data_IF_172302551335
#
_entry.id   IF_172302551335
#
_cell.length_a   1.000
_cell.length_b   1.000
_cell.length_c   1.000
_cell.angle_alpha   90.00
_cell.angle_beta   90.00
_cell.angle_gamma   90.00
#
_symmetry.space_group_name_H-M   'P 1'
#
loop_
_entity.id
_entity.type
_entity.pdbx_description
1 polymer ?
#
# COMPACT_ATOMS: atom_id res chain seq x y z
N UNK A 1 -10.77 -19.91 -0.96
CA UNK A 1 -10.54 -18.20 -0.09
C UNK A 1 -10.80 -17.38 -0.39
N UNK A 2 -11.75 -16.44 -0.36
CA UNK A 2 -11.93 -15.19 -1.15
C UNK A 2 -10.50 -14.31 -1.45
N UNK A 3 -10.25 -13.60 -2.37
CA UNK A 3 -9.00 -12.82 -2.61
C UNK A 3 -9.03 -11.95 -1.21
N UNK A 4 -10.13 -11.50 -0.82
CA UNK A 4 -10.09 -10.25 0.38
C UNK A 4 -9.94 -10.75 1.50
N UNK A 5 -10.22 -12.16 1.44
CA UNK A 5 -9.81 -13.15 3.19
C UNK A 5 -8.55 -13.31 3.06
N UNK A 6 -7.65 -13.30 1.67
CA UNK A 6 -6.24 -13.94 2.25
C UNK A 6 -5.32 -12.48 2.18
N UNK A 7 -5.77 -11.47 2.16
CA UNK A 7 -5.58 -9.92 2.55
C UNK A 7 -5.62 -10.02 4.02
N UNK A 8 -6.58 -10.36 4.43
CA UNK A 8 -5.70 -10.41 6.48
C UNK A 8 -5.06 -11.01 6.99
N UNK A 9 -4.09 -11.93 5.89
CA UNK A 9 -2.73 -12.31 7.13
C UNK A 9 -2.02 -10.90 7.26
N UNK A 10 -1.74 -10.86 8.64
CA UNK A 10 -0.84 -9.98 9.28
C UNK A 10 0.69 -9.77 8.54
N UNK A 11 1.33 -10.57 8.07
CA UNK A 11 2.36 -10.60 6.99
C UNK A 11 2.37 -10.30 6.02
N UNK A 12 0.77 -10.02 5.44
CA UNK A 12 0.83 -9.30 4.25
C UNK A 12 1.18 -7.83 4.43
N UNK A 13 1.52 -7.25 5.87
CA UNK A 13 1.69 -6.12 6.36
C UNK A 13 3.09 -5.65 6.94
N UNK A 14 3.19 -4.43 6.69
CA UNK A 14 4.47 -4.00 7.30
C UNK A 14 3.99 -3.96 8.95
N UNK A 15 5.06 -3.75 9.93
CA UNK A 15 4.30 -3.61 11.59
C UNK A 15 3.86 -2.73 11.74
N UNK A 16 3.56 -1.43 10.99
CA UNK A 16 2.54 -0.59 11.19
C UNK A 16 0.99 -0.94 10.65
N UNK A 17 0.43 -2.14 10.23
CA UNK A 17 -0.48 -2.55 9.51
C UNK A 17 -1.26 -1.67 8.65
N UNK A 18 -0.14 -0.78 7.96
CA UNK A 18 -1.23 0.10 6.59
C UNK A 18 -0.56 -0.23 5.63
N UNK A 19 0.48 -0.02 5.70
CA UNK A 19 1.92 -0.33 4.37
C UNK A 19 2.26 -2.32 3.84
N UNK A 20 1.67 -2.19 3.12
CA UNK A 20 2.12 -3.90 2.70
C UNK A 20 3.73 -3.97 2.64
N UNK A 21 3.75 -5.31 3.38
CA UNK A 21 5.29 -5.83 3.33
C UNK A 21 5.62 -5.82 1.84
N UNK A 22 7.39 -6.70 1.98
CA UNK A 22 7.80 -6.45 0.65
C UNK A 22 6.92 -7.85 0.12
N UNK A 23 6.51 -9.10 0.59
CA UNK A 23 5.45 -10.05 0.65
C UNK A 23 4.26 -9.43 -0.09
N UNK A 24 3.82 -8.67 0.61
CA UNK A 24 2.44 -7.97 -0.01
C UNK A 24 2.50 -7.12 -0.70
N UNK A 25 3.60 -6.23 -1.26
CA UNK A 25 3.99 -5.80 -2.56
C UNK A 25 3.96 -6.31 -4.05
N UNK A 26 4.56 -7.36 -3.41
CA UNK A 26 4.86 -9.00 -4.55
C UNK A 26 3.40 -9.67 -4.76
N UNK A 27 2.53 -9.64 -3.95
CA UNK A 27 1.39 -10.27 -4.09
C UNK A 27 0.54 -9.10 -4.91
N UNK A 28 0.55 -7.94 -4.22
CA UNK A 28 -0.23 -6.80 -4.86
C UNK A 28 0.25 -6.12 -6.55
N UNK A 29 1.30 -6.37 -6.72
CA UNK A 29 1.60 -5.96 -7.74
C UNK A 29 1.59 -7.57 -8.70
N UNK A 30 1.19 -8.41 -8.53
CA UNK A 30 0.35 -10.07 -9.33
C UNK A 30 -0.75 -10.36 -9.57
N UNK A 31 -1.58 -9.42 -8.69
CA UNK A 31 -2.96 -9.40 -8.36
C UNK A 31 -3.02 -8.25 -9.86
N UNK A 32 -2.38 -6.92 -9.59
CA UNK A 32 -2.59 -5.80 -10.06
C UNK A 32 -2.06 -6.32 -12.03
N UNK A 33 -1.51 -7.03 -11.71
CA UNK A 33 -0.84 -7.07 -13.41
C UNK A 33 -1.80 -7.97 -13.89
N UNK A 34 -2.77 -9.18 -12.90
CA UNK A 34 -3.54 -10.24 -13.74
C UNK A 34 -4.89 -9.83 -13.78
N UNK A 35 -5.02 -8.47 -13.11
CA UNK A 35 -6.10 -7.87 -13.63
C UNK A 35 -6.06 -6.37 -14.75
N UNK A 36 -4.85 -6.44 -14.97
CA UNK A 36 -4.62 -5.77 -16.14
C UNK A 36 -4.14 -6.20 -17.47
N UNK A 37 -4.06 -7.93 -17.35
CA UNK A 37 -3.77 -8.48 -18.68
C UNK A 37 -2.42 -8.76 -19.04
N UNK A 38 -1.51 -8.15 -18.09
CA UNK A 38 -0.40 -8.59 -18.35
C UNK A 38 0.00 -9.22 -18.56
N UNK A 39 0.38 -10.16 -19.94
CA UNK A 39 1.19 -11.51 -20.11
C UNK A 39 2.69 -11.39 -19.80
N UNK A 40 3.28 -10.60 -18.46
CA UNK A 40 4.57 -10.47 -18.16
C UNK A 40 4.54 -11.53 -17.01
N UNK A 41 5.68 -12.60 -16.99
CA UNK A 41 5.65 -13.94 -15.92
C UNK A 41 5.88 -12.62 -14.47
N UNK A 42 4.46 -12.49 -13.72
CA UNK A 42 4.76 -11.68 -12.70
C UNK A 42 5.63 -12.98 -11.34
N UNK A 43 6.56 -12.98 -10.66
CA UNK A 43 7.36 -13.63 -9.96
C UNK A 43 5.80 -14.07 -8.78
N UNK A 44 5.81 -15.56 -9.12
CA UNK A 44 4.86 -16.00 -7.86
C UNK A 44 4.81 -15.61 -6.34
N UNK A 45 3.80 -14.70 -6.05
CA UNK A 45 3.37 -14.28 -4.96
C UNK A 45 4.38 -15.90 -3.76
N UNK A 46 5.23 -15.09 -2.77
CA UNK A 46 5.05 -16.81 -2.22
C UNK A 46 4.18 -17.30 -1.17
N UNK A 47 3.55 -18.26 -1.23
CA UNK A 47 2.64 -19.17 -0.55
C UNK A 47 3.00 -19.03 0.87
N UNK A 48 2.06 -18.21 1.62
CA UNK A 48 2.15 -18.20 3.08
C UNK A 48 1.71 -19.62 3.92
N UNK A 49 2.55 -19.84 4.26
CA UNK A 49 2.89 -21.12 5.33
C UNK A 49 1.43 -21.05 6.35
N UNK A 50 0.94 -21.79 7.10
CA UNK A 50 -0.33 -21.96 7.84
C UNK A 50 0.34 -20.83 9.12
N UNK A 51 -0.70 -19.94 9.62
CA UNK A 51 -0.64 -18.78 10.30
C UNK A 51 -0.23 -19.52 11.83
N UNK A 52 0.57 -18.39 12.40
CA UNK A 52 1.54 -19.22 13.71
C UNK A 52 -0.06 -19.57 14.48
N UNK A 53 0.24 -20.43 15.49
CA UNK A 53 -1.30 -20.18 17.21
C UNK A 53 -1.01 -19.35 17.58
N UNK A 54 -2.58 -18.86 18.06
CA UNK A 54 -2.60 -17.44 18.23
C UNK A 54 -1.66 -17.41 19.65
N UNK A 55 -1.19 -16.48 19.84
CA UNK A 55 -0.23 -15.91 21.25
C UNK A 55 -1.14 -16.03 22.73
N UNK A 56 -0.35 -16.51 23.97
CA UNK A 56 -1.43 -16.38 24.99
C UNK A 56 -2.20 -14.91 25.14
N UNK A 57 -3.08 -14.72 25.29
CA UNK A 57 -3.87 -13.43 25.60
C UNK A 57 -3.28 -12.28 26.21
N UNK A 58 -2.51 -12.39 27.32
CA UNK A 58 -1.84 -11.52 28.13
C UNK A 58 -0.26 -10.83 26.51
N UNK A 59 0.43 -12.01 25.82
CA UNK A 59 1.04 -11.03 24.96
C UNK A 59 0.19 -10.88 23.74
N UNK A 60 -0.77 -11.54 23.46
CA UNK A 60 -1.57 -10.18 22.39
C UNK A 60 -1.65 -8.93 23.09
N UNK A 61 -2.16 -8.55 24.27
CA UNK A 61 -2.55 -6.88 24.51
C UNK A 61 -1.06 -6.76 25.05
N UNK A 62 0.13 -6.94 25.57
CA UNK A 62 1.38 -6.36 25.35
C UNK A 62 1.68 -5.63 24.30
N UNK A 63 1.59 -6.43 23.23
CA UNK A 63 2.03 -6.45 21.54
C UNK A 63 1.06 -5.27 21.27
N UNK A 64 -0.31 -5.34 21.06
CA UNK A 64 -1.34 -4.10 21.03
C UNK A 64 -0.78 -2.86 21.52
N UNK A 65 -0.58 -2.67 22.51
CA UNK A 65 0.01 -1.86 23.76
C UNK A 65 1.01 -0.86 22.83
N UNK A 66 1.94 -2.08 22.83
CA UNK A 66 3.29 -1.77 21.91
C UNK A 66 2.87 -0.77 20.35
N UNK A 67 2.09 -1.20 19.62
CA UNK A 67 1.80 -1.30 19.05
C UNK A 67 0.98 0.16 18.34
N UNK A 68 0.05 0.34 19.39
CA UNK A 68 -0.79 1.76 19.26
C UNK A 68 0.28 2.89 19.62
N UNK A 69 1.65 2.66 21.00
CA UNK A 69 2.67 3.60 20.99
C UNK A 69 2.96 3.78 20.14
N UNK A 70 3.62 3.27 19.05
CA UNK A 70 4.26 3.09 17.80
C UNK A 70 3.91 3.88 16.89
N UNK A 71 3.25 3.18 16.63
CA UNK A 71 2.45 3.98 15.02
C UNK A 71 0.92 4.84 15.22
N UNK A 72 0.00 4.41 16.13
CA UNK A 72 -1.10 4.87 16.28
C UNK A 72 -1.43 6.37 17.38
N UNK A 73 -0.98 6.09 18.23
CA UNK A 73 -1.17 7.17 18.93
C UNK A 73 -0.22 9.05 18.46
N UNK A 74 0.61 8.74 18.16
CA UNK A 74 1.41 10.27 17.67
C UNK A 74 0.60 10.45 16.73
N UNK A 75 -0.36 9.50 15.46
CA UNK A 75 -0.68 9.88 14.43
C UNK A 75 -2.56 11.14 15.26
N UNK A 76 -2.89 9.90 16.02
CA UNK A 76 -4.23 10.62 16.64
C UNK A 76 -4.25 11.58 17.39
N UNK A 77 -3.06 11.99 18.16
CA UNK A 77 -2.27 12.88 18.92
C UNK A 77 -2.20 14.54 17.75
N UNK A 78 -1.63 14.35 16.65
CA UNK A 78 -1.74 15.18 15.56
C UNK A 78 -2.70 15.69 14.63
N UNK A 79 -3.89 14.71 14.62
CA UNK A 79 -4.79 15.04 13.84
C UNK A 79 -5.65 15.47 15.09
N UNK A 80 -5.77 15.62 16.74
CA UNK A 80 -6.53 15.97 17.28
C UNK A 80 -6.42 17.51 17.61
N UNK A 81 -5.11 18.02 17.69
CA UNK A 81 -3.88 18.67 17.30
C UNK A 81 -4.29 19.90 16.33
N UNK A 82 -5.21 19.66 15.55
CA UNK A 82 -5.73 20.27 13.55
C UNK A 82 -4.43 20.69 13.10
N UNK A 83 -2.94 19.89 13.41
CA UNK A 83 -1.94 19.98 12.85
C UNK A 83 -2.41 18.86 11.19
N UNK A 84 -2.99 18.49 11.80
CA UNK A 84 -2.89 17.24 9.91
C UNK A 84 -4.07 18.23 9.14
N UNK A 85 -4.97 19.22 9.40
CA UNK A 85 -5.49 19.56 8.37
C UNK A 85 -5.07 20.28 7.55
N UNK A 86 -5.14 18.70 6.62
CA UNK A 86 -4.68 19.65 5.33
C UNK A 86 -5.57 20.35 4.54
N UNK A 87 -6.41 20.96 4.67
CA UNK A 87 -7.41 22.07 3.79
C UNK A 87 -6.17 23.50 3.55
N UNK A 88 -5.68 23.96 4.36
CA UNK A 88 -4.32 25.08 4.01
C UNK A 88 -2.92 24.24 3.01
N UNK A 89 -2.90 23.12 2.79
CA UNK A 89 -1.93 22.16 1.69
C UNK A 89 -2.31 22.38 0.64
N UNK A 90 -1.49 24.15 -0.25
CA UNK A 90 -1.62 23.90 -1.82
C UNK A 90 -0.91 22.70 -2.50
N UNK A 91 -1.66 22.13 -3.25
CA UNK A 91 -1.10 20.63 -4.12
C UNK A 91 -0.13 21.48 -4.81
N UNK A 92 1.33 20.04 -4.86
CA UNK A 92 2.02 20.26 -5.23
C UNK A 92 1.88 21.02 -6.58
N UNK A 93 0.75 20.25 -7.60
CA UNK A 93 0.48 20.65 -8.69
C UNK A 93 -0.69 20.53 -8.29
N UNK A 94 -1.33 22.38 -8.42
CA UNK A 94 -2.70 22.59 -8.58
C UNK A 94 -3.51 22.78 -10.16
N UNK A 95 -2.43 22.55 -11.31
CA UNK A 95 -3.23 22.43 -12.37
C UNK A 95 -2.50 20.41 -12.74
N UNK A 96 -3.86 19.89 -13.18
CA UNK A 96 -3.14 18.15 -13.55
C UNK A 96 -2.34 18.33 -14.46
N UNK A 97 -0.83 17.25 -14.00
CA UNK A 97 0.04 17.20 -15.43
C UNK A 97 0.02 16.07 -15.67
N UNK A 98 0.75 15.04 -16.35
CA UNK A 98 1.46 14.13 -16.45
C UNK A 98 2.64 14.07 -16.17
N UNK A 99 2.94 13.24 -14.94
CA UNK A 99 4.19 13.10 -14.36
C UNK A 99 5.04 12.59 -15.01
N UNK A 100 4.69 11.41 -15.90
CA UNK A 100 5.32 10.89 -17.14
C UNK A 100 6.46 11.39 -18.13
N UNK A 101 5.75 12.76 -18.65
CA UNK A 101 6.16 13.49 -19.48
C UNK A 101 6.88 15.00 -19.03
N UNK A 102 7.01 14.90 -17.23
CA UNK A 102 8.37 16.02 -16.46
C UNK A 102 9.07 15.24 -16.15
N UNK A 103 9.48 14.16 -15.58
CA UNK A 103 10.60 13.17 -15.38
C UNK A 103 11.59 12.81 -16.68
N UNK A 104 12.40 13.43 -16.86
CA UNK A 104 13.61 12.85 -17.76
C UNK A 104 14.13 11.57 -18.02
N UNK A 105 13.75 10.96 -17.01
CA UNK A 105 14.02 9.06 -17.35
C UNK A 105 12.81 7.93 -17.76
N UNK A 106 11.86 8.75 -17.37
CA UNK A 106 10.68 7.82 -18.22
C UNK A 106 10.62 8.62 -19.52
N UNK A 107 11.58 7.61 -20.75
CA UNK A 107 11.11 8.16 -21.87
C UNK A 107 9.97 7.22 -22.01
N UNK A 108 8.89 7.70 -22.04
CA UNK A 108 7.44 7.84 -22.33
C UNK A 108 6.95 8.60 -24.08
N UNK A 109 7.83 7.74 -24.74
CA UNK A 109 7.36 8.07 -26.45
C UNK A 109 6.11 8.02 -26.55
N UNK A 110 5.69 9.70 -27.03
CA UNK A 110 4.79 10.08 -27.20
C UNK A 110 3.40 9.38 -27.81
N UNK A 111 2.78 8.18 -27.44
CA UNK A 111 2.06 7.53 -28.23
C UNK A 111 0.65 8.18 -29.07
N UNK A 112 1.23 8.90 -30.09
CA UNK A 112 0.45 9.30 -31.45
C UNK A 112 -0.44 8.54 -31.20
N UNK A 113 -1.62 8.87 -30.35
CA UNK A 113 -3.68 8.02 -30.85
C UNK A 113 -3.98 9.76 -31.51
N UNK A 114 -3.52 9.51 -32.88
CA UNK A 114 -4.48 10.19 -33.98
C UNK A 114 -5.68 9.90 -33.53
N UNK A 115 -6.39 10.66 -33.02
CA UNK A 115 -8.29 10.78 -32.61
C UNK A 115 -8.81 11.22 -33.73
N UNK A 116 -8.83 10.39 -35.09
CA UNK A 116 -10.26 10.97 -36.34
C UNK A 116 -10.91 10.65 -35.61
N UNK A 117 -11.82 12.04 -35.73
CA UNK A 117 -13.65 12.04 -35.47
C UNK A 117 -13.84 12.37 -36.60
#
# INVERSE_FOLDING_TARGET
MSPRAAWRDPRLWAGDRVHPSPIGHQRLATQVAHLLGLHTPAPRAPELEAAPQPSKWAQAVADEIEWWREHAAPHIARWATGASRRELVVPKWSVPVRPASTFPWLDVAPTERSATI
#
